data_IF_746053353351
#
_entry.id   IF_746053353351
#
_cell.length_a   1.000
_cell.length_b   1.000
_cell.length_c   1.000
_cell.angle_alpha   90.00
_cell.angle_beta   90.00
_cell.angle_gamma   90.00
#
_symmetry.space_group_name_H-M   'P 1'
#
loop_
_entity.id
_entity.type
_entity.pdbx_description
1 polymer ?
#
# COMPACT_ATOMS: atom_id res chain seq x y z
N UNK A 1 8.87 15.75 -13.53
CA UNK A 1 8.24 15.11 -14.95
C UNK A 1 7.24 14.77 -14.64
N UNK A 2 6.35 14.15 -13.98
CA UNK A 2 4.86 13.41 -14.00
C UNK A 2 3.93 14.09 -14.04
N UNK A 3 4.34 15.77 -13.82
CA UNK A 3 3.32 16.81 -13.63
C UNK A 3 2.76 16.98 -14.84
N UNK A 4 1.57 17.64 -15.35
CA UNK A 4 0.76 17.82 -16.54
C UNK A 4 0.04 16.81 -17.39
N UNK A 5 0.37 15.31 -16.98
CA UNK A 5 -0.16 14.21 -17.55
C UNK A 5 0.16 13.65 -18.57
N UNK A 6 1.40 14.03 -19.78
CA UNK A 6 1.74 13.80 -20.86
C UNK A 6 1.94 12.18 -21.05
N UNK A 7 2.63 11.67 -19.54
CA UNK A 7 2.10 10.34 -19.34
C UNK A 7 1.31 9.30 -19.23
N UNK A 8 0.13 10.00 -18.91
CA UNK A 8 -0.44 9.17 -19.01
C UNK A 8 -1.20 8.08 -19.90
N UNK A 9 -1.67 8.56 -21.15
CA UNK A 9 -2.27 8.26 -22.27
C UNK A 9 -1.20 6.83 -22.99
N UNK A 10 0.04 7.75 -22.78
CA UNK A 10 1.23 6.79 -23.40
C UNK A 10 1.08 4.94 -22.63
N UNK A 11 1.63 5.72 -21.18
CA UNK A 11 1.51 4.25 -20.56
C UNK A 11 0.03 3.40 -19.72
N UNK A 12 -0.82 4.18 -20.28
CA UNK A 12 -2.21 3.72 -20.21
C UNK A 12 -2.88 3.02 -21.16
N UNK A 13 -2.59 3.34 -22.47
CA UNK A 13 -3.32 3.23 -23.37
C UNK A 13 -4.75 3.35 -23.50
N UNK A 14 -5.19 4.78 -22.88
CA UNK A 14 -6.46 5.32 -22.70
C UNK A 14 -7.58 4.24 -22.23
N UNK A 15 -7.08 3.13 -21.57
CA UNK A 15 -8.04 2.04 -20.94
C UNK A 15 -8.44 2.65 -19.56
N UNK A 16 -9.42 1.90 -18.75
CA UNK A 16 -9.93 2.33 -17.05
C UNK A 16 -9.00 2.15 -16.67
N UNK A 17 -8.12 3.00 -15.55
CA UNK A 17 -7.52 3.40 -14.34
C UNK A 17 -8.07 3.34 -12.85
N UNK A 18 -7.34 2.39 -12.24
CA UNK A 18 -7.42 2.29 -10.57
C UNK A 18 -5.77 3.54 -10.39
N UNK A 19 -6.01 4.25 -9.43
CA UNK A 19 -5.13 4.59 -8.69
C UNK A 19 -5.02 4.11 -7.16
N UNK A 20 -4.41 3.86 -6.60
CA UNK A 20 -4.12 2.97 -5.29
C UNK A 20 -2.57 3.97 -4.69
N UNK A 21 -3.13 4.84 -3.48
CA UNK A 21 -2.03 5.78 -2.81
C UNK A 21 -2.26 4.97 -1.47
N UNK A 22 -0.93 5.21 -1.37
CA UNK A 22 0.39 5.42 0.26
C UNK A 22 -0.84 6.21 1.26
N UNK A 23 -1.37 5.75 2.34
CA UNK A 23 -1.80 7.34 3.45
C UNK A 23 -0.68 8.10 3.74
N UNK A 24 0.61 7.65 3.77
CA UNK A 24 1.72 8.99 4.12
C UNK A 24 1.73 9.99 3.34
N UNK A 25 1.52 11.31 4.31
CA UNK A 25 1.20 12.72 3.85
C UNK A 25 1.69 12.95 2.47
N UNK A 26 3.29 12.14 2.11
CA UNK A 26 4.38 12.93 1.09
C UNK A 26 3.82 11.75 -0.25
N UNK A 27 2.97 11.01 0.30
CA UNK A 27 2.45 10.15 -1.22
C UNK A 27 1.47 10.88 -1.69
N UNK A 28 0.63 11.26 -0.59
CA UNK A 28 -0.60 12.52 -1.07
C UNK A 28 -0.85 13.04 -1.77
N UNK A 29 0.49 14.08 -1.06
CA UNK A 29 1.07 15.26 -1.77
C UNK A 29 1.21 15.23 -3.34
N UNK A 30 1.87 13.59 -3.45
CA UNK A 30 2.16 13.40 -4.87
C UNK A 30 1.17 13.21 -5.70
N UNK A 31 0.03 12.32 -5.13
CA UNK A 31 -0.74 11.95 -5.73
C UNK A 31 -2.17 12.99 -6.38
N UNK A 32 -2.16 13.96 -5.43
CA UNK A 32 -2.71 15.72 -5.72
C UNK A 32 -2.29 15.81 -6.61
N UNK A 33 -0.96 16.12 -7.42
CA UNK A 33 -0.09 16.50 -7.61
C UNK A 33 -0.49 15.99 -9.36
N UNK A 34 0.04 14.65 -9.17
CA UNK A 34 0.06 13.69 -10.46
C UNK A 34 -1.29 13.29 -10.54
N UNK A 35 -2.26 13.28 -10.20
CA UNK A 35 -3.59 12.50 -10.39
C UNK A 35 -4.32 13.92 -10.97
N UNK A 36 -3.71 15.11 -10.93
CA UNK A 36 -5.09 16.03 -11.13
C UNK A 36 -5.23 16.10 -12.21
N UNK A 37 -6.71 16.31 -12.57
CA UNK A 37 -7.14 16.29 -13.71
C UNK A 37 -6.84 14.90 -14.78
N UNK A 38 -6.41 14.12 -14.49
CA UNK A 38 -6.54 12.69 -14.96
C UNK A 38 -8.08 11.85 -14.92
N UNK A 39 -7.87 10.98 -15.98
CA UNK A 39 -9.35 10.32 -15.99
C UNK A 39 -9.42 8.84 -15.34
N UNK A 40 -9.23 8.96 -13.78
CA UNK A 40 -8.80 8.46 -12.96
C UNK A 40 -10.32 7.15 -12.58
N UNK A 41 -10.87 6.63 -12.90
CA UNK A 41 -11.99 5.62 -12.42
C UNK A 41 -12.37 5.42 -10.94
N UNK A 42 -11.15 5.16 -10.39
CA UNK A 42 -11.30 5.28 -9.01
C UNK A 42 -10.32 5.31 -8.21
N UNK A 43 -9.75 5.96 -7.13
CA UNK A 43 -9.07 6.43 -6.24
C UNK A 43 -9.35 5.79 -5.09
N UNK A 44 -8.28 4.84 -4.08
CA UNK A 44 -8.41 4.35 -3.06
C UNK A 44 -7.12 4.98 -2.44
N UNK A 45 -7.14 4.68 -1.00
CA UNK A 45 -6.10 4.68 0.01
C UNK A 45 -6.29 3.34 0.63
N UNK A 46 -4.62 3.47 1.00
CA UNK A 46 -4.59 1.34 1.00
C UNK A 46 -3.16 1.49 2.04
N UNK A 47 -3.56 1.27 2.86
CA UNK A 47 -2.35 1.04 4.36
C UNK A 47 -1.08 0.33 4.21
N UNK A 48 -1.29 -1.20 3.02
CA UNK A 48 -0.22 -1.89 3.27
C UNK A 48 0.88 -1.60 1.68
N UNK A 49 0.66 -0.36 1.09
CA UNK A 49 1.36 0.13 0.02
C UNK A 49 2.13 1.53 1.00
N UNK A 50 2.26 1.70 2.05
CA UNK A 50 3.15 2.40 2.75
C UNK A 50 4.40 2.48 2.43
N UNK A 51 5.63 3.51 3.49
CA UNK A 51 6.89 2.52 3.10
C UNK A 51 7.33 1.88 4.44
N UNK A 52 8.42 1.33 4.73
CA UNK A 52 8.87 0.58 5.72
C UNK A 52 8.06 1.02 7.19
N UNK A 53 7.49 0.14 7.94
CA UNK A 53 6.99 0.04 9.34
C UNK A 53 7.96 0.34 9.90
N UNK A 54 8.13 1.25 10.99
CA UNK A 54 9.52 1.27 12.42
C UNK A 54 10.03 2.50 11.97
N UNK A 55 11.09 2.34 13.07
CA UNK A 55 11.64 3.55 13.71
C UNK A 55 11.67 5.09 12.76
N UNK A 56 11.84 4.99 11.83
CA UNK A 56 11.86 6.27 10.88
C UNK A 56 10.81 7.29 11.16
N UNK A 57 10.61 8.57 12.21
CA UNK A 57 9.18 9.59 12.54
C UNK A 57 8.79 10.08 10.90
N UNK A 58 9.65 10.26 9.91
CA UNK A 58 8.65 10.58 8.62
C UNK A 58 8.07 9.11 8.32
N UNK A 59 7.86 7.41 8.61
CA UNK A 59 7.05 6.59 8.66
C UNK A 59 6.06 6.66 9.24
N UNK A 60 6.06 7.66 10.02
CA UNK A 60 4.34 7.56 10.91
C UNK A 60 3.23 8.39 10.11
N UNK A 61 1.97 7.90 9.74
CA UNK A 61 0.65 8.05 9.51
C UNK A 61 0.03 9.14 10.49
N UNK A 62 -0.48 10.36 9.45
CA UNK A 62 -1.30 10.81 10.35
C UNK A 62 -2.64 10.13 10.63
N UNK A 63 -3.45 10.46 11.59
CA UNK A 63 -4.61 9.89 12.23
C UNK A 63 -5.73 10.41 11.04
N UNK A 64 -6.85 9.49 11.09
CA UNK A 64 -7.45 9.62 9.86
C UNK A 64 -8.62 10.76 10.56
N UNK A 65 -9.07 11.09 11.88
CA UNK A 65 -9.16 12.01 12.35
C UNK A 65 -8.73 12.99 12.47
N UNK A 66 -8.96 14.39 12.93
CA UNK A 66 -8.62 15.35 13.58
C UNK A 66 -8.15 15.20 14.86
N UNK A 67 -7.13 15.41 15.22
CA UNK A 67 -6.46 15.54 17.05
C UNK A 67 -7.74 16.07 17.88
N UNK A 68 -8.44 16.08 18.89
CA UNK A 68 -8.93 16.98 19.53
C UNK A 68 -8.27 18.73 19.49
N UNK A 69 -9.01 19.78 19.54
CA UNK A 69 -8.86 21.05 19.63
C UNK A 69 -7.46 20.82 20.93
N UNK A 70 -6.28 21.36 20.71
CA UNK A 70 -5.16 21.89 21.98
C UNK A 70 -4.43 20.33 22.34
N UNK A 71 -4.85 19.23 21.60
CA UNK A 71 -4.41 17.87 21.34
C UNK A 71 -3.07 17.81 20.30
N UNK A 72 -2.25 18.75 20.53
CA UNK A 72 -1.10 18.53 19.45
C UNK A 72 0.29 17.84 20.54
N UNK A 73 -0.30 16.54 20.43
CA UNK A 73 1.22 15.72 20.65
C UNK A 73 0.83 14.02 20.79
N UNK A 74 1.71 13.94 20.23
CA UNK A 74 2.42 12.59 20.65
C UNK A 74 2.88 12.55 22.01
N UNK A 75 2.45 11.62 22.79
CA UNK A 75 2.62 11.74 24.11
C UNK A 75 4.48 11.81 24.67
N UNK A 76 4.38 13.13 25.66
CA UNK A 76 5.93 13.30 25.91
C UNK A 76 6.80 12.12 26.53
N UNK A 77 7.31 11.91 25.82
CA UNK A 77 8.52 10.68 26.12
C UNK A 77 9.51 11.24 27.15
N UNK A 78 9.99 10.21 28.19
CA UNK A 78 10.98 11.12 28.86
C UNK A 78 12.25 11.04 28.97
N UNK A 79 12.72 12.36 29.23
CA UNK A 79 13.69 12.89 28.34
C UNK A 79 15.02 11.90 29.06
N UNK A 80 15.47 10.84 28.18
CA UNK A 80 16.43 9.84 27.80
C UNK A 80 17.23 9.56 27.25
N UNK A 81 18.40 9.99 26.10
CA UNK A 81 18.71 9.31 25.28
C UNK A 81 18.04 9.98 24.02
N UNK A 82 18.85 10.89 23.30
CA UNK A 82 18.94 11.69 22.18
C UNK A 82 18.60 11.08 20.44
N UNK A 83 16.85 10.54 20.67
CA UNK A 83 16.68 10.07 19.44
C UNK A 83 16.09 11.15 18.51
N UNK A 84 16.43 10.76 17.16
CA UNK A 84 16.70 11.76 16.02
C UNK A 84 15.05 12.08 15.71
N UNK A 85 14.95 12.94 16.08
CA UNK A 85 13.64 14.08 16.08
C UNK A 85 12.49 13.25 16.53
N UNK A 86 11.33 14.12 17.26
CA UNK A 86 10.15 13.28 17.77
C UNK A 86 9.01 13.26 16.09
N UNK A 87 8.35 12.37 16.49
CA UNK A 87 7.06 12.36 15.39
C UNK A 87 6.42 13.51 14.90
N UNK A 88 6.39 13.48 13.61
CA UNK A 88 5.69 14.40 12.84
C UNK A 88 4.24 15.24 13.86
N UNK A 89 5.31 16.34 13.93
CA UNK A 89 3.66 16.84 14.91
C UNK A 89 2.31 17.10 13.61
N UNK A 90 1.15 16.37 13.82
CA UNK A 90 0.00 16.60 12.90
C UNK A 90 -0.71 17.42 13.59
N UNK A 91 -1.46 18.47 13.56
CA UNK A 91 -2.89 19.80 13.34
C UNK A 91 -4.06 19.33 12.92
N UNK A 92 -3.99 18.56 11.78
CA UNK A 92 -4.77 18.22 11.32
C UNK A 92 -4.91 16.59 10.57
N UNK A 93 -5.67 15.50 10.76
CA UNK A 93 -5.89 14.44 10.20
C UNK A 93 -5.98 14.48 9.06
N UNK A 94 -5.42 13.08 8.57
CA UNK A 94 -5.87 12.86 7.08
C UNK A 94 -7.42 13.71 6.30
N UNK A 95 -8.33 13.05 6.70
CA UNK A 95 -9.74 13.63 5.96
C UNK A 95 -9.56 15.11 5.91
N UNK A 96 -9.12 16.08 6.70
CA UNK A 96 -9.19 17.88 6.55
C UNK A 96 -8.16 17.93 6.00
N UNK A 97 -6.97 17.60 5.84
CA UNK A 97 -5.82 17.58 5.14
C UNK A 97 -6.09 17.40 3.77
N UNK A 98 -7.03 16.47 3.75
CA UNK A 98 -6.61 15.80 2.24
C UNK A 98 -8.23 15.33 1.94
N UNK A 99 -9.31 16.51 1.76
CA UNK A 99 -9.96 16.38 1.66
C UNK A 99 -11.15 15.56 0.19
N UNK A 100 -10.26 15.65 -1.02
CA UNK A 100 -10.24 15.06 -2.19
C UNK A 100 -9.91 13.37 -2.04
N UNK A 101 -9.30 13.12 -1.42
CA UNK A 101 -9.44 11.78 -1.02
C UNK A 101 -10.55 10.98 0.04
N UNK A 102 -10.71 9.37 -0.39
CA UNK A 102 -11.77 8.83 0.66
C UNK A 102 -10.71 7.60 1.43
N UNK A 103 -11.00 7.82 2.98
CA UNK A 103 -10.15 7.26 3.92
C UNK A 103 -11.13 6.24 4.72
N UNK A 104 -11.44 5.07 4.43
CA UNK A 104 -12.06 3.70 4.53
C UNK A 104 -11.39 3.70 5.85
N UNK A 105 -11.33 3.12 6.81
CA UNK A 105 -11.03 2.70 8.05
C UNK A 105 -11.49 0.89 8.16
N UNK A 106 -10.92 -0.05 8.02
CA UNK A 106 -11.42 -1.21 8.57
C UNK A 106 -11.74 -1.93 9.88
N UNK A 107 -12.54 -2.28 10.26
CA UNK A 107 -12.68 -3.08 11.10
C UNK A 107 -11.19 -4.50 11.16
N UNK A 108 -10.78 -4.30 12.35
CA UNK A 108 -9.85 -5.47 12.59
C UNK A 108 -10.14 -6.76 11.86
N UNK A 109 -11.37 -6.68 12.71
CA UNK A 109 -11.74 -8.18 13.07
C UNK A 109 -12.52 -9.05 11.65
N UNK A 110 -12.51 -7.89 10.51
CA UNK A 110 -12.63 -8.63 9.24
C UNK A 110 -11.51 -8.81 8.35
N UNK A 111 -11.20 -9.82 8.16
CA UNK A 111 -9.71 -10.65 7.37
C UNK A 111 -10.28 -11.01 6.33
N UNK A 112 -11.31 -11.64 6.10
CA UNK A 112 -12.06 -11.97 4.61
C UNK A 112 -12.88 -11.50 4.00
N UNK A 113 -12.14 -11.31 2.90
CA UNK A 113 -12.82 -10.49 1.87
C UNK A 113 -12.24 -8.77 1.91
N UNK A 114 -11.75 -8.61 2.70
CA UNK A 114 -11.49 -6.81 2.78
C UNK A 114 -10.99 -6.37 1.50
N UNK A 115 -11.75 -5.07 1.31
CA UNK A 115 -10.84 -4.33 0.26
C UNK A 115 -9.61 -3.11 0.77
N UNK A 116 -9.74 -2.30 -0.20
CA UNK A 116 -8.81 -0.78 0.10
C UNK A 116 -9.08 0.10 1.24
N UNK A 117 -8.28 0.57 2.25
CA UNK A 117 -8.68 1.00 3.02
C UNK A 117 -7.33 0.98 4.03
N UNK A 118 -7.40 1.53 5.03
CA UNK A 118 -6.68 1.96 6.58
C UNK A 118 -7.46 0.59 7.64
N UNK A 119 -6.10 0.60 8.50
CA UNK A 119 -6.25 -0.59 9.44
C UNK A 119 -6.23 0.08 10.77
N UNK A 120 -6.66 0.92 10.79
CA UNK A 120 -7.06 1.93 11.78
C UNK A 120 -7.58 3.25 11.55
N UNK A 121 -7.87 4.40 13.03
CA UNK A 121 -7.76 5.63 12.49
C UNK A 121 -6.31 6.08 12.96
N UNK A 122 -5.90 6.10 14.23
CA UNK A 122 -4.23 6.23 14.18
C UNK A 122 -3.45 5.06 13.99
N UNK A 123 -1.94 5.86 13.70
CA UNK A 123 -0.90 5.15 13.40
C UNK A 123 -1.05 3.80 14.30
N UNK A 124 -1.29 2.50 14.38
CA UNK A 124 -0.83 1.63 15.38
C UNK A 124 0.76 0.81 14.49
N UNK A 125 1.01 1.10 13.35
CA UNK A 125 2.30 0.25 12.82
C UNK A 125 3.25 0.99 13.20
N UNK A 126 3.52 2.45 13.58
CA UNK A 126 5.08 2.49 13.82
C UNK A 126 5.53 2.56 15.18
N UNK A 127 6.47 2.23 14.81
CA UNK A 127 7.40 1.39 16.44
C UNK A 127 8.65 2.49 16.51
N UNK A 128 9.17 2.32 17.80
CA UNK A 128 10.25 3.13 17.77
C UNK A 128 11.57 2.16 17.72
N UNK A 129 11.06 0.68 18.09
CA UNK A 129 12.38 -0.53 18.57
C UNK A 129 12.16 -1.04 17.90
N UNK A 130 11.84 -1.53 16.19
CA UNK A 130 11.78 -2.49 15.12
C UNK A 130 11.54 -1.86 14.07
N UNK A 131 12.42 -2.64 13.01
CA UNK A 131 12.09 -1.55 11.49
C UNK A 131 12.04 -3.17 10.87
N UNK A 132 10.79 -2.62 10.21
CA UNK A 132 10.25 -3.92 9.12
C UNK A 132 11.76 -4.73 8.13
N UNK A 133 11.77 -5.43 7.91
CA UNK A 133 12.80 -6.32 7.30
C UNK A 133 12.06 -6.89 5.74
N UNK A 134 13.27 -6.86 4.82
CA UNK A 134 12.32 -6.83 3.51
C UNK A 134 11.38 -7.92 3.25
N UNK A 135 11.91 -8.97 4.11
CA UNK A 135 10.74 -10.14 3.36
C UNK A 135 9.44 -10.25 4.31
N UNK A 136 9.60 -9.18 5.34
CA UNK A 136 8.13 -8.66 5.91
C UNK A 136 7.21 -7.92 5.04
N UNK A 137 8.20 -6.86 3.82
CA UNK A 137 7.61 -6.41 3.45
C UNK A 137 7.11 -6.80 2.11
N UNK A 138 7.74 -7.69 1.62
CA UNK A 138 7.50 -8.28 0.68
C UNK A 138 6.36 -9.24 0.60
N UNK A 139 6.16 -10.09 1.54
CA UNK A 139 4.62 -10.29 2.33
C UNK A 139 3.57 -9.65 2.02
N UNK A 140 3.37 -8.14 2.69
CA UNK A 140 2.77 -7.48 3.16
C UNK A 140 2.74 -6.93 1.26
N UNK A 141 3.60 -6.56 0.87
CA UNK A 141 3.33 -6.94 -0.94
C UNK A 141 2.54 -7.64 -1.50
N UNK A 142 2.84 -8.73 -1.20
CA UNK A 142 1.96 -10.12 -2.18
C UNK A 142 0.29 -9.82 -1.51
N UNK A 143 0.01 -9.83 0.08
CA UNK A 143 -1.00 -9.37 0.24
C UNK A 143 -1.45 -8.40 0.06
N UNK A 144 -1.24 -7.21 -0.30
CA UNK A 144 -1.68 -5.96 -1.29
C UNK A 144 -1.93 -6.17 -2.27
N UNK A 145 -1.56 -7.57 -3.38
CA UNK A 145 -1.28 -7.53 -4.31
C UNK A 145 -2.85 -8.18 -4.20
N UNK A 146 -2.88 -9.51 -3.59
CA UNK A 146 -4.34 -9.92 -3.22
C UNK A 146 -5.45 -9.16 -3.25
N UNK A 147 -5.31 -8.42 -2.50
CA UNK A 147 -6.40 -7.03 -2.29
C UNK A 147 -7.03 -6.37 -3.88
N UNK A 148 -5.56 -6.10 -4.54
CA UNK A 148 -5.60 -5.46 -5.83
C UNK A 148 -6.58 -6.13 -6.61
N UNK A 149 -5.88 -8.01 -6.84
CA UNK A 149 -6.82 -8.25 -7.62
C UNK A 149 -8.07 -8.57 -7.08
N UNK A 150 -8.41 -9.11 -6.15
CA UNK A 150 -9.82 -9.04 -5.72
C UNK A 150 -11.15 -7.89 -5.92
N UNK A 151 -10.66 -6.76 -5.75
CA UNK A 151 -11.02 -5.74 -5.57
C UNK A 151 -11.06 -4.80 -6.72
N UNK A 152 -10.15 -4.85 -7.54
CA UNK A 152 -10.10 -4.08 -8.83
C UNK A 152 -10.26 -4.61 -10.20
N UNK A 153 -12.03 -4.34 -10.82
CA UNK A 153 -11.72 -4.38 -12.22
C UNK A 153 -10.91 -4.02 -13.13
N UNK A 154 -10.30 -2.94 -13.34
CA UNK A 154 -9.26 -2.25 -13.99
C UNK A 154 -8.23 -2.62 -14.42
N UNK A 155 -7.68 -3.07 -15.58
CA UNK A 155 -6.25 -3.83 -15.94
C UNK A 155 -5.38 -3.22 -16.02
N UNK A 156 -5.46 -1.43 -15.24
CA UNK A 156 -4.21 -0.70 -15.36
C UNK A 156 -4.26 -0.23 -13.94
N UNK A 157 -3.54 -0.59 -13.23
CA UNK A 157 -3.45 0.10 -12.17
C UNK A 157 -1.97 1.16 -12.07
N UNK A 158 -2.38 2.09 -11.06
CA UNK A 158 -1.21 3.33 -11.28
C UNK A 158 -1.09 3.30 -9.12
N UNK A 159 0.32 2.86 -8.56
CA UNK A 159 0.54 3.04 -7.36
C UNK A 159 1.21 4.14 -6.91
N UNK A 160 0.92 5.07 -6.19
CA UNK A 160 1.65 5.91 -6.00
C UNK A 160 2.10 5.57 -4.35
N UNK A 161 2.97 5.40 -4.01
CA UNK A 161 4.27 4.28 -2.64
C UNK A 161 5.78 5.01 -2.74
N UNK A 162 6.13 4.71 -2.31
CA UNK A 162 7.75 5.22 -1.82
C UNK A 162 8.97 3.71 -1.97
N UNK A 163 10.00 4.32 -1.83
CA UNK A 163 10.92 3.48 -2.72
C UNK A 163 11.68 2.17 -1.86
N UNK A 164 11.11 1.86 -0.43
CA UNK A 164 11.22 0.49 -0.07
C UNK A 164 10.12 -0.33 -0.36
N UNK A 165 8.86 -0.06 -0.41
CA UNK A 165 7.70 -0.47 -0.88
C UNK A 165 7.90 -1.12 -2.33
N UNK A 166 8.16 -0.05 -3.48
CA UNK A 166 8.70 -0.24 -4.91
C UNK A 166 9.19 -1.51 -4.98
N UNK A 167 10.54 -1.41 -4.04
CA UNK A 167 11.52 -2.62 -4.10
C UNK A 167 10.90 -3.42 -4.15
N UNK A 168 10.11 -3.90 -3.00
CA UNK A 168 9.84 -5.10 -2.01
C UNK A 168 8.53 -5.49 -3.38
N UNK A 169 7.91 -4.65 -3.98
CA UNK A 169 6.44 -5.16 -4.71
C UNK A 169 7.43 -5.69 -6.05
N UNK A 170 8.22 -5.22 -6.67
CA UNK A 170 9.05 -5.71 -7.49
C UNK A 170 9.48 -7.05 -7.09
N UNK A 171 9.97 -7.73 -6.06
CA UNK A 171 10.37 -8.89 -5.84
C UNK A 171 9.21 -9.64 -5.68
N UNK A 172 8.03 -9.07 -5.07
CA UNK A 172 6.97 -10.05 -4.77
C UNK A 172 6.37 -10.24 -6.26
N UNK A 173 6.50 -9.57 -7.55
CA UNK A 173 6.18 -9.99 -8.62
C UNK A 173 7.64 -10.70 -8.82
N UNK A 174 8.25 -11.33 -8.90
CA UNK A 174 9.48 -11.43 -9.96
C UNK A 174 10.44 -10.98 -10.64
N UNK A 175 10.87 -9.56 -10.16
CA UNK A 175 11.39 -8.86 -10.80
C UNK A 175 12.68 -8.08 -10.03
N UNK A 176 13.69 -7.93 -10.81
CA UNK A 176 15.00 -7.54 -10.39
C UNK A 176 14.62 -6.47 -9.40
N UNK A 177 14.93 -6.11 -8.42
CA UNK A 177 14.61 -5.25 -7.28
C UNK A 177 15.85 -3.71 -7.18
N UNK A 178 15.30 -2.90 -7.90
CA UNK A 178 15.85 -1.55 -7.42
C UNK A 178 15.12 -0.85 -6.62
N UNK A 179 16.00 0.84 -6.58
CA UNK A 179 15.32 1.87 -5.72
C UNK A 179 15.20 2.89 -6.79
N UNK A 180 13.82 2.97 -7.13
CA UNK A 180 13.45 4.29 -7.81
C UNK A 180 13.98 5.54 -6.64
N UNK A 181 14.31 6.47 -8.21
CA UNK A 181 14.28 7.79 -7.67
C UNK A 181 12.68 8.24 -7.64
N UNK A 182 13.23 9.45 -7.19
CA UNK A 182 11.39 10.40 -6.35
C UNK A 182 10.62 10.93 -7.47
N UNK A 183 9.92 10.59 -7.84
CA UNK A 183 8.69 11.02 -8.97
C UNK A 183 9.01 9.84 -10.12
N UNK A 184 9.88 8.90 -10.08
CA UNK A 184 10.19 7.80 -11.33
C UNK A 184 9.31 6.97 -11.31
N UNK A 185 8.30 6.70 -12.72
CA UNK A 185 7.49 5.80 -13.26
C UNK A 185 8.22 4.65 -13.40
N UNK A 186 7.65 3.46 -12.32
CA UNK A 186 8.11 2.34 -13.13
C UNK A 186 7.39 1.73 -13.72
N UNK A 187 7.16 1.68 -15.07
CA UNK A 187 6.04 0.19 -15.26
C UNK A 187 6.27 -1.01 -15.36
N UNK A 188 5.36 -1.80 -14.83
CA UNK A 188 5.22 -3.13 -14.64
C UNK A 188 4.45 -4.33 -15.31
N UNK A 189 4.33 -5.31 -15.56
CA UNK A 189 3.35 -5.97 -16.52
C UNK A 189 3.60 -7.33 -15.42
N UNK A 190 2.08 -7.28 -15.20
CA UNK A 190 1.88 -8.84 -14.30
C UNK A 190 0.99 -9.65 -14.70
N UNK A 191 1.23 -10.98 -14.33
CA UNK A 191 0.49 -11.97 -14.82
C UNK A 191 -0.07 -12.87 -13.59
N UNK A 192 -1.20 -12.83 -13.27
CA UNK A 192 -1.59 -13.98 -12.05
C UNK A 192 -1.60 -15.42 -12.53
N UNK A 193 -0.52 -16.10 -11.98
CA UNK A 193 -0.69 -17.65 -12.74
C UNK A 193 -1.92 -18.50 -11.38
N UNK A 194 -2.87 -18.78 -11.43
CA UNK A 194 -3.49 -19.50 -10.42
C UNK A 194 -2.86 -20.96 -11.17
N UNK A 195 -2.07 -21.46 -10.37
CA UNK A 195 -1.74 -22.83 -10.27
C UNK A 195 -2.95 -23.87 -10.38
N UNK A 196 -2.76 -24.95 -11.31
CA UNK A 196 -3.30 -25.58 -11.20
C UNK A 196 -3.20 -27.14 -10.50
N UNK A 197 -3.13 -26.43 -8.96
CA UNK A 197 -2.91 -27.51 -8.22
C UNK A 197 -3.85 -27.74 -6.82
N UNK A 198 -4.99 -28.17 -7.68
CA UNK A 198 -6.21 -28.15 -6.23
C UNK A 198 -6.86 -29.43 -6.79
N UNK A 199 -6.32 -30.54 -7.54
CA UNK A 199 -7.48 -31.38 -8.25
C UNK A 199 -6.21 -33.05 -8.08
N UNK A 200 -5.76 -33.32 -6.87
CA UNK A 200 -5.20 -34.08 -6.60
C UNK A 200 -6.71 -34.91 -5.73
N UNK A 201 -7.04 -36.09 -6.28
CA UNK A 201 -8.13 -37.21 -6.01
C UNK A 201 -7.49 -37.97 -5.03
N UNK A 202 -7.84 -37.50 -4.09
CA UNK A 202 -8.68 -38.46 -3.21
C UNK A 202 -9.69 -39.45 -3.09
N UNK A 203 -9.38 -40.52 -4.36
CA UNK A 203 -10.34 -41.25 -3.93
C UNK A 203 -9.72 -42.82 -4.78
N UNK A 204 -8.58 -43.09 -3.47
CA UNK A 204 -8.38 -44.18 -3.15
C UNK A 204 -9.78 -44.94 -3.43
N UNK A 205 -9.92 -45.73 -3.88
CA UNK A 205 -10.74 -46.60 -3.79
C UNK A 205 -9.88 -47.93 -4.87
N UNK A 206 -9.29 -49.07 -4.28
CA UNK A 206 -8.69 -50.43 -4.19
C UNK A 206 -9.63 -51.00 -5.09
N UNK A 207 -9.05 -51.78 -6.34
CA UNK A 207 -9.58 -53.07 -7.06
C UNK A 207 -8.22 -53.24 -7.47
N UNK A 208 -7.35 -54.54 -6.96
CA UNK A 208 -6.77 -55.84 -7.55
C UNK A 208 -6.60 -55.89 -9.00
N UNK A 209 -5.13 -56.57 -9.02
CA UNK A 209 -5.19 -57.54 -10.00
C UNK A 209 -4.66 -57.85 -11.14
N UNK A 210 -3.46 -58.15 -11.34
CA UNK A 210 -3.43 -59.06 -11.98
C UNK A 210 -2.92 -59.02 -13.89
N UNK A 211 -1.44 -58.92 -14.04
CA UNK A 211 -0.81 -59.89 -15.35
C UNK A 211 -1.59 -60.14 -16.11
N UNK A 212 -0.74 -59.20 -17.72
CA UNK A 212 -0.27 -60.07 -18.56
C UNK A 212 0.17 -58.74 -19.64
#
# INVERSE_FOLDING_TARGET
MLAGGGWFKKVTGGRPVRAVVSPLTRCLNTATNVLKGLPINATNVEELCRETLGEDTCDARRSVSDPPAGGGGAADAPAGKKSPQPPCKFDKGLRSKFPGFKFKVYDPLDEQGRGFGLLGDEDQLWTKGSREIQQHQVKRAKRFLDILWANTPEKVVVIVTHSGFARSLLLAVEREPYRPANAELVPVIVDRNIGRDDVTSHDDDVIAASRR
#
